data_IF_470341767032
#
_entry.id   IF_470341767032
#
_cell.length_a   1.000
_cell.length_b   1.000
_cell.length_c   1.000
_cell.angle_alpha   90.00
_cell.angle_beta   90.00
_cell.angle_gamma   90.00
#
_symmetry.space_group_name_H-M   'P 1'
#
loop_
_entity.id
_entity.type
_entity.pdbx_description
1 polymer ?
#
# COMPACT_ATOMS: atom_id res chain seq x y z
N UNK A 1 -6.64 22.40 0.10
CA UNK A 1 -6.95 21.34 0.12
C UNK A 1 -7.92 20.20 0.61
N UNK A 2 -9.08 20.02 -0.12
CA UNK A 2 -10.38 19.46 0.45
C UNK A 2 -10.03 17.94 0.58
N UNK A 3 -10.24 16.75 1.35
CA UNK A 3 -10.41 15.71 1.71
C UNK A 3 -11.95 14.79 2.00
N UNK A 4 -12.53 13.96 1.24
CA UNK A 4 -13.73 13.60 1.30
C UNK A 4 -14.05 12.08 1.63
N UNK A 5 -14.86 11.61 2.17
CA UNK A 5 -14.88 10.01 1.85
C UNK A 5 -15.64 9.66 0.71
N UNK A 6 -15.94 10.86 -0.08
CA UNK A 6 -16.94 10.37 -1.10
C UNK A 6 -15.85 10.55 -2.49
N UNK A 7 -16.59 9.81 -3.78
CA UNK A 7 -15.29 9.60 -4.68
C UNK A 7 -15.76 10.73 -6.08
N UNK A 8 -16.90 11.74 -5.40
CA UNK A 8 -17.18 12.66 -6.57
C UNK A 8 -16.29 13.70 -6.13
N UNK A 9 -15.52 13.69 -5.63
CA UNK A 9 -14.53 14.77 -4.72
C UNK A 9 -13.14 14.23 -4.95
N UNK A 10 -12.20 15.45 -5.17
CA UNK A 10 -10.74 15.26 -5.35
C UNK A 10 -10.38 14.71 -3.94
N UNK A 11 -9.05 13.54 -3.61
CA UNK A 11 -8.74 13.29 -2.39
C UNK A 11 -9.61 12.61 -1.68
N UNK A 12 -10.35 11.34 -2.32
CA UNK A 12 -10.99 10.57 -1.65
C UNK A 12 -10.36 9.76 -0.44
N UNK A 13 -10.46 9.71 0.87
CA UNK A 13 -9.94 9.07 1.77
C UNK A 13 -11.18 8.10 1.77
N UNK A 14 -10.51 6.58 1.84
CA UNK A 14 -11.19 5.60 2.08
C UNK A 14 -10.34 4.20 2.12
N UNK A 15 -10.64 3.96 3.54
CA UNK A 15 -10.31 2.46 4.27
C UNK A 15 -10.04 1.05 2.89
N UNK A 16 -9.80 1.04 1.85
CA UNK A 16 -9.77 0.07 1.16
C UNK A 16 -8.55 0.75 0.64
N UNK A 17 -8.05 1.32 0.59
CA UNK A 17 -6.32 1.59 0.73
C UNK A 17 -5.65 1.44 2.11
N UNK A 18 -6.56 0.97 3.53
CA UNK A 18 -5.73 0.95 4.09
C UNK A 18 -6.03 -0.45 4.73
N UNK A 19 -7.43 -1.39 4.86
CA UNK A 19 -7.64 -2.48 5.82
C UNK A 19 -6.79 -3.65 4.84
N UNK A 20 -7.26 -4.03 3.78
CA UNK A 20 -6.68 -5.09 3.11
C UNK A 20 -4.99 -5.11 2.95
N UNK A 21 -4.19 -4.24 2.78
CA UNK A 21 -3.21 -4.13 3.30
C UNK A 21 -2.31 -4.41 4.50
N UNK A 22 -2.81 -3.98 5.45
CA UNK A 22 -2.74 -3.78 6.74
C UNK A 22 -3.00 -5.08 6.85
N UNK A 23 -3.73 -5.76 6.87
CA UNK A 23 -4.04 -7.07 7.19
C UNK A 23 -3.05 -8.27 6.27
N UNK A 24 -2.87 -8.20 4.64
CA UNK A 24 -1.59 -8.62 4.17
C UNK A 24 -0.72 -9.13 5.10
N UNK A 25 -0.20 -7.96 5.37
CA UNK A 25 1.25 -7.49 5.84
C UNK A 25 1.46 -7.96 6.91
N UNK A 26 0.33 -7.86 7.88
CA UNK A 26 0.11 -8.42 9.40
C UNK A 26 0.16 -9.98 9.19
N UNK A 27 -1.00 -10.39 8.67
CA UNK A 27 -1.04 -11.83 8.29
C UNK A 27 0.16 -12.91 7.88
N UNK A 28 1.19 -12.36 7.15
CA UNK A 28 2.36 -12.89 6.28
C UNK A 28 3.33 -12.94 7.43
N UNK A 29 3.55 -12.28 8.35
CA UNK A 29 4.84 -12.42 9.16
C UNK A 29 3.87 -13.26 10.68
N UNK A 30 2.58 -13.78 10.20
CA UNK A 30 1.33 -14.20 11.69
C UNK A 30 1.84 -13.17 12.71
N UNK A 31 1.33 -11.83 12.49
CA UNK A 31 1.33 -10.88 14.01
C UNK A 31 0.56 -11.24 14.97
N UNK A 32 1.02 -10.95 16.35
CA UNK A 32 -0.04 -11.61 17.13
C UNK A 32 -1.12 -10.24 17.71
N UNK A 33 -1.44 -9.25 16.96
CA UNK A 33 -2.02 -8.36 17.18
C UNK A 33 -1.29 -7.06 16.16
N UNK A 34 -2.12 -6.24 15.63
CA UNK A 34 -2.06 -4.73 15.05
C UNK A 34 -1.33 -3.98 15.83
N UNK A 35 -0.19 -2.93 16.20
CA UNK A 35 0.12 -2.43 16.67
C UNK A 35 -0.45 -0.87 16.23
N UNK A 36 0.57 0.21 16.73
CA UNK A 36 0.02 1.67 16.40
C UNK A 36 0.89 1.89 15.74
N UNK A 37 2.75 1.57 15.69
CA UNK A 37 3.41 1.68 14.93
C UNK A 37 2.55 0.87 13.72
N UNK A 38 2.55 -0.24 13.43
CA UNK A 38 1.91 -0.64 12.55
C UNK A 38 0.82 0.14 11.63
N UNK A 39 0.06 1.31 12.32
CA UNK A 39 -0.82 1.93 11.51
C UNK A 39 -0.12 2.76 11.32
N UNK A 40 0.97 3.35 11.76
CA UNK A 40 1.71 4.27 11.58
C UNK A 40 2.44 4.62 10.30
N UNK A 41 3.37 2.84 10.18
CA UNK A 41 4.50 2.81 9.24
C UNK A 41 3.45 2.66 7.69
N UNK A 42 1.97 2.17 8.03
CA UNK A 42 1.09 1.93 6.87
C UNK A 42 0.53 3.41 6.43
N UNK A 43 0.23 4.04 7.19
CA UNK A 43 0.22 5.95 7.01
C UNK A 43 0.47 6.18 6.10
N UNK A 44 2.08 6.13 6.68
CA UNK A 44 3.24 6.77 6.19
C UNK A 44 3.71 6.55 4.62
N UNK A 45 3.78 4.66 4.82
CA UNK A 45 3.80 3.93 3.23
C UNK A 45 2.86 4.51 2.66
N UNK A 46 1.38 4.73 2.21
CA UNK A 46 1.00 5.52 1.35
C UNK A 46 0.78 6.86 1.28
N UNK A 47 1.42 7.57 2.36
CA UNK A 47 1.48 8.80 2.19
C UNK A 47 2.94 9.45 0.59
N UNK A 48 4.11 8.22 1.22
CA UNK A 48 5.17 7.77 0.29
C UNK A 48 4.40 7.55 -0.99
N UNK A 49 3.68 6.52 -1.36
CA UNK A 49 3.23 6.18 -2.54
C UNK A 49 2.62 6.96 -3.16
N UNK A 50 1.67 8.08 -2.46
CA UNK A 50 1.06 9.07 -3.05
C UNK A 50 1.56 10.29 -3.99
N UNK A 51 3.09 10.52 -3.62
CA UNK A 51 4.24 10.60 -3.88
C UNK A 51 5.05 10.63 -5.43
N UNK A 52 4.62 9.19 -5.40
CA UNK A 52 5.36 8.26 -6.70
C UNK A 52 4.50 8.79 -7.95
N UNK A 53 4.66 8.33 -8.98
CA UNK A 53 4.58 8.79 -10.31
C UNK A 53 3.19 7.35 -10.20
N UNK A 54 2.19 8.10 -10.65
CA UNK A 54 0.90 7.17 -10.67
C UNK A 54 0.93 6.57 -12.35
N UNK A 55 1.09 5.32 -12.10
CA UNK A 55 0.72 4.25 -12.98
C UNK A 55 0.16 4.36 -14.22
N UNK A 56 0.51 4.40 -15.43
CA UNK A 56 -0.15 4.13 -17.06
C UNK A 56 -2.18 3.49 -16.73
N UNK A 57 -1.98 2.28 -16.02
CA UNK A 57 -2.96 1.15 -15.84
C UNK A 57 -3.79 1.93 -14.89
N UNK A 58 -3.56 3.10 -13.67
CA UNK A 58 -4.46 3.97 -13.12
C UNK A 58 -5.01 4.91 -14.03
N UNK A 59 -4.19 5.54 -14.29
CA UNK A 59 -4.46 7.01 -15.38
C UNK A 59 -5.64 6.36 -16.18
N UNK A 60 -5.34 5.66 -16.44
CA UNK A 60 -6.40 4.81 -17.93
C UNK A 60 -8.02 4.45 -17.27
N UNK A 61 -7.88 3.78 -16.23
CA UNK A 61 -9.53 3.62 -15.19
C UNK A 61 -9.98 4.80 -14.85
N UNK A 62 -9.17 5.65 -14.85
CA UNK A 62 -9.85 7.38 -14.47
C UNK A 62 -9.95 8.30 -15.43
N UNK A 63 -9.16 7.95 -16.75
CA UNK A 63 -9.71 8.28 -17.68
C UNK A 63 -8.86 9.89 -17.63
N UNK A 64 -8.04 10.08 -17.42
CA UNK A 64 -6.87 11.33 -16.97
C UNK A 64 -5.62 10.76 -16.54
N UNK A 65 -4.55 11.66 -17.62
CA UNK A 65 -3.67 11.58 -17.65
C UNK A 65 -2.80 11.99 -16.98
N UNK A 66 -3.13 13.46 -16.48
CA UNK A 66 -2.27 14.55 -16.18
C UNK A 66 -2.37 13.99 -14.06
N UNK A 67 -3.09 12.88 -13.91
CA UNK A 67 -3.00 12.49 -11.96
C UNK A 67 -1.31 12.14 -11.92
N UNK A 68 -1.12 13.54 -11.02
CA UNK A 68 0.06 13.65 -10.29
C UNK A 68 0.01 14.30 -9.16
N UNK A 69 0.83 14.20 -7.98
CA UNK A 69 1.00 14.41 -6.46
C UNK A 69 0.45 16.11 -6.69
N UNK A 70 -0.20 16.38 -6.04
CA UNK A 70 -0.61 17.67 -5.65
C UNK A 70 -1.93 18.55 -4.85
N UNK A 71 -2.60 19.31 -5.17
CA UNK A 71 -3.42 19.97 -4.50
C UNK A 71 -4.92 19.18 -4.45
N UNK A 72 -5.09 18.39 -5.77
CA UNK A 72 -6.13 17.57 -5.89
C UNK A 72 -5.84 16.29 -5.83
N UNK A 73 -4.46 15.74 -5.71
CA UNK A 73 -4.08 14.31 -5.66
C UNK A 73 -3.40 13.95 -4.37
N UNK A 74 -3.09 13.81 -3.37
CA UNK A 74 -2.88 13.65 -2.27
C UNK A 74 -2.77 12.23 -1.29
N UNK A 75 -3.44 11.35 -2.06
CA UNK A 75 -3.26 10.42 -1.58
C UNK A 75 -3.78 9.22 -2.81
N UNK A 76 -3.13 8.12 -2.80
CA UNK A 76 -3.04 7.24 -3.89
C UNK A 76 -4.54 6.83 -4.48
N UNK A 77 -4.52 6.48 -5.53
CA UNK A 77 -5.98 5.85 -5.92
C UNK A 77 -6.47 4.45 -5.63
N UNK A 78 -7.71 4.12 -5.49
CA UNK A 78 -8.29 2.64 -4.68
C UNK A 78 -7.38 1.64 -6.00
N UNK A 79 -7.48 1.78 -7.57
CA UNK A 79 -7.11 0.84 -8.27
C UNK A 79 -5.06 0.89 -8.44
N UNK A 80 -4.51 1.66 -8.01
CA UNK A 80 -2.67 1.86 -7.72
C UNK A 80 -2.46 0.32 -6.92
N UNK A 81 -2.67 -0.63 -7.29
CA UNK A 81 -1.97 -2.45 -7.09
C UNK A 81 -0.37 -1.77 -6.06
N UNK A 82 0.27 -1.08 -6.37
CA UNK A 82 1.45 -0.62 -5.57
C UNK A 82 0.90 -0.49 -4.07
N UNK A 83 -0.42 -0.01 -4.01
CA UNK A 83 -0.96 0.07 -2.31
C UNK A 83 -0.30 -1.43 -1.52
N UNK A 84 -0.79 -2.36 -2.02
CA UNK A 84 -0.44 -3.65 -1.86
C UNK A 84 1.21 -3.78 -1.16
N UNK A 85 2.37 -3.46 -2.23
CA UNK A 85 3.44 -3.34 -2.48
C UNK A 85 4.06 -2.83 -0.69
N UNK A 86 3.50 -2.07 -0.91
CA UNK A 86 4.51 -0.67 -0.15
C UNK A 86 3.68 -0.80 1.55
N UNK A 87 2.31 -0.91 1.48
CA UNK A 87 1.21 -1.02 3.38
C UNK A 87 1.84 -1.95 3.40
N UNK A 88 1.77 -3.53 2.74
CA UNK A 88 1.78 -4.60 3.43
C UNK A 88 3.57 -4.85 3.88
N UNK A 89 4.57 -4.47 3.33
CA UNK A 89 5.60 -4.37 3.29
C UNK A 89 6.17 -3.32 4.66
N UNK A 90 5.73 -2.23 4.80
CA UNK A 90 5.97 -1.16 6.05
C UNK A 90 5.36 -2.18 7.03
N UNK A 91 3.91 -2.84 7.34
CA UNK A 91 3.34 -3.52 8.14
C UNK A 91 4.08 -4.44 8.62
N UNK A 92 4.34 -5.34 7.94
CA UNK A 92 5.03 -6.76 7.57
C UNK A 92 6.71 -6.55 8.67
N UNK A 93 7.43 -5.47 7.74
CA UNK A 93 8.34 -4.86 8.83
C UNK A 93 8.69 -4.84 10.17
N UNK A 94 7.73 -3.52 10.51
CA UNK A 94 7.09 -3.22 11.69
C UNK A 94 6.94 -4.41 12.66
N UNK A 95 5.99 -5.16 12.10
CA UNK A 95 4.86 -6.31 13.23
C UNK A 95 6.77 -7.14 13.36
N UNK A 96 7.60 -7.09 12.79
CA UNK A 96 9.01 -8.30 12.49
C UNK A 96 9.88 -7.17 13.76
N UNK A 97 10.00 -6.03 13.49
CA UNK A 97 10.74 -4.77 14.55
C UNK A 97 10.20 -4.40 15.67
N UNK A 98 9.30 -5.09 16.16
CA UNK A 98 8.77 -4.57 17.43
C UNK A 98 8.39 -5.75 17.82
N UNK A 99 9.23 -7.00 17.15
CA UNK A 99 8.36 -7.90 18.06
C UNK A 99 7.34 -9.19 18.62
N UNK A 100 6.51 -8.44 17.22
CA UNK A 100 5.25 -9.31 17.37
C UNK A 100 4.67 -10.09 16.12
N UNK A 101 5.57 -10.13 15.06
CA UNK A 101 5.50 -11.75 14.23
C UNK A 101 6.08 -12.26 15.05
N UNK A 102 5.54 -13.65 14.33
CA UNK A 102 5.83 -14.79 14.51
C UNK A 102 7.03 -15.72 13.87
N UNK A 103 7.59 -15.26 12.60
CA UNK A 103 8.43 -15.58 11.87
C UNK A 103 9.58 -15.76 12.76
N UNK A 104 10.28 -16.60 11.91
CA UNK A 104 12.31 -16.56 12.47
C UNK A 104 12.99 -15.19 12.00
N UNK A 105 12.73 -15.10 10.49
CA UNK A 105 13.60 -14.27 9.96
C UNK A 105 12.18 -13.26 8.80
N UNK A 106 12.95 -12.35 8.88
CA UNK A 106 12.03 -11.16 7.67
C UNK A 106 13.45 -10.84 6.67
N UNK A 107 13.18 -10.55 5.11
CA UNK A 107 13.55 -9.69 4.60
C UNK A 107 12.93 -9.04 3.90
N UNK A 108 13.05 -7.63 3.78
CA UNK A 108 11.93 -7.13 2.95
C UNK A 108 11.88 -6.65 1.88
N UNK A 109 12.97 -7.21 1.36
CA UNK A 109 13.09 -6.73 -0.28
C UNK A 109 12.41 -8.09 -0.69
N UNK A 110 13.17 -9.26 -0.14
CA UNK A 110 12.36 -10.88 -0.69
C UNK A 110 10.65 -10.51 -0.56
N UNK A 111 10.40 -10.17 0.55
CA UNK A 111 8.89 -10.09 0.54
C UNK A 111 8.33 -8.71 -0.52
N UNK A 112 8.99 -8.00 -0.88
CA UNK A 112 8.46 -6.95 -1.30
C UNK A 112 8.54 -7.63 -3.04
N UNK A 113 9.35 -8.38 -3.28
CA UNK A 113 9.41 -9.36 -4.53
C UNK A 113 8.42 -10.02 -5.10
N UNK A 114 8.13 -11.12 -3.71
CA UNK A 114 6.84 -12.05 -3.45
C UNK A 114 5.42 -11.19 -3.62
N UNK A 115 5.66 -10.09 -2.85
CA UNK A 115 4.04 -9.29 -3.21
C UNK A 115 3.71 -8.52 -4.96
N UNK A 116 5.31 -8.30 -5.58
CA UNK A 116 5.08 -7.95 -6.60
C UNK A 116 4.63 -9.32 -7.96
N UNK A 117 4.99 -10.42 -7.27
CA UNK A 117 4.51 -12.03 -8.01
C UNK A 117 3.50 -11.94 -8.43
N UNK A 118 3.02 -11.64 -6.91
CA UNK A 118 1.30 -12.08 -6.50
C UNK A 118 0.06 -10.48 -7.56
N UNK A 119 1.14 -9.61 -7.47
CA UNK A 119 0.38 -8.40 -9.06
C UNK A 119 0.56 -8.71 -10.45
N UNK A 120 1.79 -8.97 -10.49
CA UNK A 120 2.04 -8.73 -12.05
C UNK A 120 2.45 -9.63 -12.46
N UNK A 121 2.80 -11.39 -11.96
CA UNK A 121 3.12 -12.58 -12.34
C UNK A 121 4.68 -13.24 -11.94
N UNK A 122 5.15 -14.12 -12.52
CA UNK A 122 6.44 -14.32 -12.23
C UNK A 122 6.68 -14.11 -13.44
N UNK A 123 7.83 -13.13 -13.64
CA UNK A 123 8.61 -13.34 -15.06
C UNK A 123 8.68 -14.43 -15.72
N UNK A 124 8.72 -15.54 -14.98
CA UNK A 124 9.23 -17.04 -15.78
C UNK A 124 7.57 -17.39 -16.10
N UNK A 125 6.47 -17.04 -15.77
CA UNK A 125 5.51 -17.17 -16.31
C UNK A 125 4.65 -17.28 -17.66
N UNK A 126 5.48 -16.15 -18.42
CA UNK A 126 5.26 -15.99 -19.61
C UNK A 126 5.82 -16.07 -21.10
#
# INVERSE_FOLDING_TARGET
>A
IIATGRSDYPNQTNNVLGFPFIFRGALDVRAKKITEGMKMEAAKALAALAKEPVPYYVKAAYHNEHIEYGKEHIIPLPFNKEALIWVASAVAKTAFEEGVSRVESFDEEVYREHLRDIIYGCPEDN
#
